data_IF_535588528217
#
_entry.id   IF_535588528217
#
_cell.length_a   1.000
_cell.length_b   1.000
_cell.length_c   1.000
_cell.angle_alpha   90.00
_cell.angle_beta   90.00
_cell.angle_gamma   90.00
#
_symmetry.space_group_name_H-M   'P 1'
#
loop_
_entity.id
_entity.type
_entity.pdbx_description
1 polymer ?
#
# COMPACT_ATOMS: atom_id res chain seq x y z
N UNK A 1 1.98 8.55 -16.84
CA UNK A 1 1.87 9.29 -15.20
C UNK A 1 1.98 8.70 -14.36
N UNK A 2 2.28 8.77 -13.16
CA UNK A 2 3.01 7.78 -12.00
C UNK A 2 1.74 8.25 -11.05
N UNK A 3 1.24 6.98 -10.16
CA UNK A 3 0.30 6.97 -9.31
C UNK A 3 1.12 6.61 -8.36
N UNK A 4 0.97 7.52 -7.02
CA UNK A 4 1.73 6.81 -5.93
C UNK A 4 0.70 6.68 -4.57
N UNK A 5 0.10 4.95 -4.51
CA UNK A 5 -0.61 3.84 -3.60
C UNK A 5 -0.23 3.48 -2.32
N UNK A 6 -1.05 3.46 -1.53
CA UNK A 6 -0.49 3.28 -0.34
C UNK A 6 -1.53 1.61 -0.39
N UNK A 7 -0.16 0.44 -0.03
CA UNK A 7 -0.56 -0.73 -0.16
C UNK A 7 -0.59 -1.35 1.54
N UNK A 8 -2.02 -1.19 2.02
CA UNK A 8 -2.17 -1.70 3.42
C UNK A 8 -1.96 -3.30 3.87
N UNK A 9 -0.90 -3.37 4.49
CA UNK A 9 -0.74 -5.69 4.58
C UNK A 9 0.19 -5.74 3.77
N UNK A 10 0.84 -6.77 3.93
CA UNK A 10 2.70 -7.17 3.62
C UNK A 10 2.12 -8.53 3.39
N UNK A 11 0.99 -9.03 3.29
CA UNK A 11 0.87 -10.89 3.24
C UNK A 11 1.00 -11.18 1.79
N UNK A 12 0.81 -12.24 1.04
CA UNK A 12 1.01 -12.54 0.05
C UNK A 12 -0.07 -11.62 -1.19
N UNK A 13 -1.24 -11.79 -0.72
CA UNK A 13 -2.03 -10.23 -1.32
C UNK A 13 -1.64 -9.32 -1.41
N UNK A 14 -1.01 -8.49 -0.53
CA UNK A 14 -0.56 -6.88 -0.57
C UNK A 14 0.48 -7.15 -1.29
N UNK A 15 1.77 -7.36 -1.31
CA UNK A 15 2.64 -8.07 -2.45
C UNK A 15 2.01 -7.84 -3.72
N UNK A 16 1.51 -8.99 -4.11
CA UNK A 16 0.72 -9.21 -5.28
C UNK A 16 0.06 -7.75 -5.88
N UNK A 17 -0.57 -6.91 -4.74
CA UNK A 17 -1.18 -5.88 -5.19
C UNK A 17 0.20 -4.86 -5.33
N UNK A 18 0.74 -4.70 -4.60
CA UNK A 18 2.42 -3.73 -5.54
C UNK A 18 2.72 -4.20 -6.27
N UNK A 19 3.13 -5.28 -6.62
CA UNK A 19 3.72 -5.57 -7.87
C UNK A 19 2.50 -5.24 -9.12
N UNK A 20 1.20 -5.46 -8.81
CA UNK A 20 0.34 -5.00 -10.05
C UNK A 20 0.60 -3.33 -10.32
N UNK A 21 0.50 -2.75 -9.14
CA UNK A 21 0.63 -1.58 -9.38
C UNK A 21 2.13 -0.67 -10.04
N UNK A 22 3.22 -1.65 -9.73
CA UNK A 22 4.23 -1.15 -10.10
C UNK A 22 4.55 -1.22 -11.88
N UNK A 23 4.08 -2.61 -11.84
CA UNK A 23 3.62 -2.53 -13.70
C UNK A 23 2.87 -2.02 -14.31
N UNK A 24 2.14 -1.32 -13.55
CA UNK A 24 1.52 -0.13 -14.34
C UNK A 24 2.05 0.90 -14.13
N UNK A 25 2.89 1.52 -13.89
CA UNK A 25 4.24 2.32 -13.61
C UNK A 25 4.01 3.62 -12.64
N UNK A 26 3.33 2.67 -11.39
CA UNK A 26 3.14 3.64 -10.31
C UNK A 26 3.87 2.85 -9.37
N UNK A 27 3.98 4.06 -8.30
CA UNK A 27 5.05 4.11 -6.86
C UNK A 27 4.24 3.28 -5.45
N UNK A 28 4.80 2.87 -4.60
CA UNK A 28 3.94 1.87 -3.97
C UNK A 28 4.82 2.41 -2.43
N UNK A 29 3.73 2.40 -1.71
CA UNK A 29 3.93 2.36 -0.39
C UNK A 29 3.08 1.48 0.04
N UNK A 30 4.37 -0.08 0.23
CA UNK A 30 4.00 -0.67 1.42
C UNK A 30 3.75 -0.05 3.17
N UNK A 31 2.21 -0.63 3.74
CA UNK A 31 2.46 -0.40 5.13
C UNK A 31 2.13 -1.45 5.83
N UNK A 32 2.64 -1.79 7.11
CA UNK A 32 2.11 -2.87 8.00
C UNK A 32 1.64 -2.22 9.46
N UNK A 33 1.23 -2.53 10.13
CA UNK A 33 1.42 -2.25 11.56
C UNK A 33 2.03 -2.78 12.52
N UNK A 34 2.72 -4.18 11.80
CA UNK A 34 3.53 -4.48 12.62
C UNK A 34 4.99 -4.01 12.63
N UNK A 35 5.87 -3.71 13.41
CA UNK A 35 7.32 -2.88 13.81
C UNK A 35 7.98 -4.22 13.84
N UNK A 36 7.73 -5.28 13.97
CA UNK A 36 8.33 -6.50 14.06
C UNK A 36 8.92 -7.18 12.61
N UNK A 37 8.21 -6.35 11.83
CA UNK A 37 8.46 -6.73 10.31
C UNK A 37 9.91 -6.12 10.20
N UNK A 38 10.68 -6.74 8.78
CA UNK A 38 11.82 -6.06 8.52
C UNK A 38 11.11 -5.52 6.88
N UNK A 39 11.62 -4.51 6.92
CA UNK A 39 11.46 -3.51 5.99
C UNK A 39 12.37 -4.18 4.47
N UNK A 40 13.19 -4.33 4.86
CA UNK A 40 14.29 -4.79 3.61
C UNK A 40 14.06 -6.43 3.58
N UNK A 41 13.59 -7.48 4.13
CA UNK A 41 13.17 -8.51 3.55
C UNK A 41 11.95 -8.54 3.15
N UNK A 42 11.01 -7.26 3.32
CA UNK A 42 9.69 -6.72 1.74
C UNK A 42 9.95 -6.55 0.99
N UNK A 43 10.94 -5.72 1.03
CA UNK A 43 11.98 -5.12 -0.44
C UNK A 43 12.09 -6.13 -1.68
N UNK A 44 12.84 -7.37 -0.68
CA UNK A 44 13.35 -8.28 -1.59
C UNK A 44 12.10 -8.71 -2.57
N UNK A 45 11.29 -8.63 -2.56
CA UNK A 45 10.05 -9.13 -3.01
C UNK A 45 10.07 -8.37 -4.43
N UNK A 46 10.45 -7.15 -4.76
CA UNK A 46 10.46 -6.75 -5.70
C UNK A 46 12.25 -6.40 -6.43
N UNK A 47 12.32 -5.85 -7.67
CA UNK A 47 13.26 -5.75 -8.47
C UNK A 47 14.18 -4.35 -7.84
N UNK A 48 15.59 -4.64 -8.04
CA UNK A 48 16.06 -3.53 -7.49
C UNK A 48 15.71 -2.29 -8.55
N UNK A 49 15.54 -1.13 -7.96
CA UNK A 49 15.05 0.07 -7.99
C UNK A 49 13.56 0.46 -8.73
N UNK A 50 12.91 -0.73 -8.40
CA UNK A 50 11.72 -0.62 -7.81
C UNK A 50 10.95 0.31 -6.91
N UNK A 51 9.93 1.27 -7.73
CA UNK A 51 9.61 2.51 -6.88
C UNK A 51 8.85 1.90 -5.38
N UNK A 52 9.26 1.27 -4.46
CA UNK A 52 8.75 0.77 -3.51
C UNK A 52 9.12 1.50 -2.38
N UNK A 53 8.53 1.96 -1.09
CA UNK A 53 8.91 2.05 -0.04
C UNK A 53 8.05 1.02 1.01
N UNK A 54 8.52 0.97 2.36
CA UNK A 54 8.04 0.02 3.43
C UNK A 54 7.87 1.01 4.46
N UNK A 55 6.66 1.48 5.64
CA UNK A 55 6.38 2.06 6.79
C UNK A 55 6.18 0.74 7.14
N UNK A 56 6.55 0.56 8.46
CA UNK A 56 6.21 -0.56 9.72
C UNK A 56 5.76 0.08 11.01
N UNK A 57 4.38 0.26 11.71
CA UNK A 57 3.97 0.39 13.01
C UNK A 57 3.38 1.83 12.44
N UNK A 58 3.32 2.70 13.12
CA UNK A 58 2.03 3.85 13.05
C UNK A 58 2.34 4.89 12.25
N UNK A 59 0.91 4.92 11.38
CA UNK A 59 1.31 5.80 9.83
C UNK A 59 0.70 7.36 10.30
N UNK A 60 1.59 7.89 9.99
CA UNK A 60 1.04 9.59 10.17
C UNK A 60 0.77 10.10 8.89
N UNK A 61 0.16 11.20 9.04
CA UNK A 61 -0.44 11.86 7.75
C UNK A 61 0.67 12.25 7.05
N UNK A 62 1.90 12.68 7.43
CA UNK A 62 2.81 13.08 6.65
C UNK A 62 3.19 12.14 5.88
N UNK A 63 2.98 10.76 6.07
CA UNK A 63 3.77 9.63 5.27
C UNK A 63 2.74 9.82 4.04
N UNK A 64 1.29 10.04 4.31
CA UNK A 64 0.30 10.08 2.83
C UNK A 64 0.44 11.03 1.99
N UNK A 65 1.73 12.09 2.14
CA UNK A 65 2.54 13.27 0.95
C UNK A 65 2.21 12.49 -0.60
N UNK A 66 1.35 12.87 -1.31
CA UNK A 66 1.04 12.49 -2.56
C UNK A 66 0.26 10.99 -2.81
N UNK A 67 -0.03 10.46 -1.75
CA UNK A 67 -0.73 9.34 -1.92
C UNK A 67 -1.85 9.73 -2.78
N UNK A 68 -2.67 9.27 -3.69
CA UNK A 68 -3.64 9.17 -3.87
C UNK A 68 -4.81 7.91 -4.01
N UNK A 69 -4.15 6.99 -3.30
CA UNK A 69 -5.25 5.85 -3.22
C UNK A 69 -4.72 5.07 -2.14
N UNK A 70 -5.13 4.16 -1.22
CA UNK A 70 -5.25 3.15 -0.56
C UNK A 70 -5.59 1.62 -1.09
N UNK A 71 -5.03 1.19 -1.06
CA UNK A 71 -5.42 -0.65 -1.64
C UNK A 71 -5.45 -1.69 -0.25
N UNK A 72 -6.37 -2.01 0.32
CA UNK A 72 -6.34 -2.72 1.43
C UNK A 72 -6.31 -4.20 1.53
N UNK A 73 -6.00 -5.07 1.83
CA UNK A 73 -5.59 -6.64 2.30
C UNK A 73 -7.42 -7.11 3.09
N UNK A 74 -7.92 -8.26 2.42
CA UNK A 74 -8.71 -8.71 2.95
C UNK A 74 -8.70 -8.96 4.29
N UNK A 75 -7.74 -9.04 4.87
CA UNK A 75 -7.77 -9.36 6.53
C UNK A 75 -7.46 -8.06 7.35
N UNK A 76 -7.53 -7.15 6.93
CA UNK A 76 -7.56 -5.84 7.42
C UNK A 76 -8.22 -5.29 7.78
N UNK A 77 -8.28 -5.00 9.20
CA UNK A 77 -10.29 -4.12 9.91
C UNK A 77 -10.24 -2.83 8.99
N UNK A 78 -11.07 -2.20 8.64
CA UNK A 78 -11.71 -0.54 8.67
C UNK A 78 -11.43 -0.28 9.86
N UNK A 79 -11.49 -0.67 10.71
CA UNK A 79 -11.35 -0.14 12.12
C UNK A 79 -10.02 0.00 13.18
N UNK A 80 -8.95 -0.21 12.08
CA UNK A 80 -7.59 -0.06 12.37
C UNK A 80 -7.26 1.31 12.28
N UNK A 81 -6.23 1.63 13.60
CA UNK A 81 -6.36 3.28 13.74
C UNK A 81 -5.73 3.90 11.97
N UNK A 82 -5.04 3.53 11.21
CA UNK A 82 -4.38 4.01 10.53
C UNK A 82 -5.51 4.28 9.47
N UNK A 83 -6.66 3.87 9.66
CA UNK A 83 -7.73 4.17 8.44
C UNK A 83 -8.20 5.62 8.78
N UNK A 84 -8.41 5.96 10.09
CA UNK A 84 -8.42 7.35 10.60
C UNK A 84 -7.61 8.32 9.98
N UNK A 85 -6.41 7.91 9.95
CA UNK A 85 -5.47 8.80 9.09
C UNK A 85 -5.01 9.01 7.68
N UNK A 86 -5.97 7.80 6.73
CA UNK A 86 -6.38 8.01 5.38
C UNK A 86 -7.85 8.66 5.34
N UNK A 87 -8.77 8.46 6.22
CA UNK A 87 -10.15 9.35 5.89
C UNK A 87 -9.62 10.88 6.44
N UNK A 88 -8.68 11.06 7.19
CA UNK A 88 -8.32 12.70 7.85
C UNK A 88 -7.98 13.32 6.36
N UNK A 89 -6.90 12.84 5.66
CA UNK A 89 -6.42 13.14 4.37
C UNK A 89 -7.35 13.23 3.25
N UNK A 90 -8.52 12.17 3.68
CA UNK A 90 -8.90 12.40 2.40
C UNK A 90 -9.05 11.15 1.31
N UNK A 91 -7.74 10.13 1.49
CA UNK A 91 -7.68 9.47 0.55
C UNK A 91 -8.28 7.81 0.89
N UNK A 92 -9.23 7.62 -0.74
CA UNK A 92 -9.83 6.56 -0.78
C UNK A 92 -9.67 5.37 -0.71
N UNK A 93 -10.19 4.43 -0.28
CA UNK A 93 -9.75 3.14 0.17
C UNK A 93 -10.58 2.34 -0.93
N UNK A 94 -9.80 1.33 -1.52
CA UNK A 94 -10.18 0.13 -2.28
C UNK A 94 -9.46 -1.02 -1.89
N UNK A 95 -10.94 -1.98 -2.23
CA UNK A 95 -9.95 -3.68 -1.63
C UNK A 95 -9.08 -4.08 -2.97
N UNK A 96 -8.50 -4.75 -2.94
CA UNK A 96 -7.90 -5.76 -3.83
C UNK A 96 -8.70 -6.18 -5.15
N UNK A 97 -9.63 -6.47 -4.77
CA UNK A 97 -10.52 -7.08 -5.59
C UNK A 97 -11.12 -5.74 -6.81
N UNK A 98 -11.07 -4.38 -6.22
CA UNK A 98 -11.05 -3.22 -6.84
C UNK A 98 -10.58 -3.09 -7.43
N UNK A 99 -8.55 -2.98 -7.34
CA UNK A 99 -7.76 -3.01 -7.91
C UNK A 99 -7.62 -3.75 -9.13
N UNK A 100 -7.82 -4.89 -8.94
CA UNK A 100 -7.58 -5.79 -10.06
C UNK A 100 -9.03 -5.40 -11.15
N UNK A 101 -10.39 -5.26 -11.06
CA UNK A 101 -10.90 -5.03 -11.62
C UNK A 101 -10.39 -3.41 -12.51
N UNK A 102 -10.15 -2.53 -11.90
CA UNK A 102 -9.70 -1.28 -12.41
C UNK A 102 -8.75 -1.38 -13.15
N UNK A 103 -7.30 -2.28 -13.08
CA UNK A 103 -6.16 -2.53 -13.45
C UNK A 103 -6.63 -3.23 -14.99
N UNK A 104 -7.82 -4.41 -15.18
CA UNK A 104 -8.35 -5.54 -15.92
C UNK A 104 -8.29 -4.79 -17.54
N UNK A 105 -8.20 -3.30 -17.35
CA UNK A 105 -9.49 -3.36 -18.36
C UNK A 105 -8.53 -2.10 -19.82
#
# INVERSE_FOLDING_TARGET
MSQKVLVAGTGISGIAAAKLLLAQGGEVVLYDGNEKLSAEELKKNFDEGAKVSVILGELKKLDLSGVELCVISPGISLEAPFVAVLDEARVPIWSEIELAYHCSQ
#
